data_IF_684893778882
#
_entry.id   IF_684893778882
#
_cell.length_a   1.000
_cell.length_b   1.000
_cell.length_c   1.000
_cell.angle_alpha   90.00
_cell.angle_beta   90.00
_cell.angle_gamma   90.00
#
_symmetry.space_group_name_H-M   'P 1'
#
loop_
_entity.id
_entity.type
_entity.pdbx_description
1 polymer ?
#
# COMPACT_ATOMS: atom_id res chain seq x y z
N UNK A 1 12.28 -57.83 -5.29
CA UNK A 1 11.87 -57.18 -4.43
C UNK A 1 12.04 -55.54 -4.19
N UNK A 2 11.20 -54.58 -5.16
CA UNK A 2 11.68 -53.31 -5.35
C UNK A 2 10.71 -52.38 -4.69
N UNK A 3 11.31 -51.45 -3.82
CA UNK A 3 10.15 -50.77 -3.03
C UNK A 3 9.83 -49.51 -3.85
N UNK A 4 8.62 -49.46 -3.66
CA UNK A 4 8.01 -47.92 -3.89
C UNK A 4 8.48 -46.80 -3.37
N UNK A 5 8.60 -46.23 -3.66
CA UNK A 5 8.63 -44.75 -3.18
C UNK A 5 7.65 -43.66 -2.87
N UNK A 6 6.53 -43.39 -2.00
CA UNK A 6 5.48 -42.70 -1.63
C UNK A 6 5.47 -41.56 -1.82
N UNK A 7 5.52 -40.31 -3.09
CA UNK A 7 5.47 -39.33 -2.99
C UNK A 7 3.88 -38.38 -2.15
N UNK A 8 4.38 -38.09 -1.04
CA UNK A 8 3.24 -37.89 -0.03
C UNK A 8 3.05 -36.26 -1.21
N UNK A 9 1.63 -36.24 -1.49
CA UNK A 9 0.89 -34.75 -2.04
C UNK A 9 0.63 -34.18 -0.89
N UNK A 10 1.26 -33.12 -0.58
CA UNK A 10 1.16 -32.24 0.57
C UNK A 10 -0.36 -31.58 -0.23
N UNK A 11 -1.34 -31.33 0.80
CA UNK A 11 -1.92 -30.12 -0.12
C UNK A 11 -2.07 -29.19 0.48
N UNK A 12 -2.17 -27.90 -0.34
CA UNK A 12 -1.80 -26.61 -0.30
C UNK A 12 -2.05 -25.40 1.13
N UNK A 13 -3.17 -26.36 1.98
CA UNK A 13 -3.46 -25.81 3.63
C UNK A 13 -1.94 -26.46 4.24
N UNK A 14 -1.38 -27.86 3.96
CA UNK A 14 0.32 -28.30 4.87
C UNK A 14 1.14 -27.48 4.51
N UNK A 15 1.51 -26.98 3.23
CA UNK A 15 2.38 -26.23 2.58
C UNK A 15 2.91 -25.36 3.50
N UNK A 16 1.37 -24.38 3.40
CA UNK A 16 1.23 -23.11 4.26
C UNK A 16 1.53 -23.01 5.59
N UNK A 17 1.17 -24.03 6.58
CA UNK A 17 1.46 -24.35 7.85
C UNK A 17 3.18 -24.79 8.22
N UNK A 18 3.45 -25.38 7.54
CA UNK A 18 5.21 -25.92 7.24
C UNK A 18 5.91 -24.90 7.14
N UNK A 19 4.96 -24.07 6.15
CA UNK A 19 5.88 -22.77 6.53
C UNK A 19 5.99 -21.59 6.91
N UNK A 20 4.90 -21.45 7.85
CA UNK A 20 4.75 -21.05 8.94
C UNK A 20 5.28 -21.27 9.68
N UNK A 21 5.76 -22.32 10.31
CA UNK A 21 6.57 -23.10 11.24
C UNK A 21 8.29 -22.71 11.05
N UNK A 22 8.94 -22.40 9.80
CA UNK A 22 9.74 -22.21 9.44
C UNK A 22 10.27 -20.63 9.69
N UNK A 23 9.71 -20.07 10.43
CA UNK A 23 10.37 -18.80 10.30
C UNK A 23 10.59 -17.72 9.51
N UNK A 24 10.56 -17.85 8.41
CA UNK A 24 10.47 -17.37 7.00
C UNK A 24 9.05 -16.11 6.30
N UNK A 25 8.38 -15.73 7.32
CA UNK A 25 7.58 -15.20 6.84
C UNK A 25 6.67 -13.99 7.90
N UNK A 26 7.55 -13.33 8.74
CA UNK A 26 6.75 -12.30 9.65
C UNK A 26 6.93 -10.91 8.99
N UNK A 27 5.82 -10.76 8.39
CA UNK A 27 5.42 -9.60 8.48
C UNK A 27 5.10 -8.74 6.92
N UNK A 28 4.19 -9.61 6.21
CA UNK A 28 3.43 -8.86 5.18
C UNK A 28 2.24 -9.95 4.45
N UNK A 29 1.64 -10.01 5.62
CA UNK A 29 0.12 -10.87 5.44
C UNK A 29 -1.52 -9.98 5.79
N UNK A 30 -1.26 -8.96 6.77
CA UNK A 30 -2.42 -7.92 6.47
C UNK A 30 -2.29 -6.84 5.22
N UNK A 31 -3.99 -7.16 4.50
CA UNK A 31 -3.78 -6.24 3.39
C UNK A 31 -3.49 -4.25 3.81
N UNK A 32 -3.14 -3.38 3.44
CA UNK A 32 -3.11 -2.62 3.86
C UNK A 32 -4.37 -1.47 3.52
N UNK A 33 -5.33 -1.78 5.13
CA UNK A 33 -7.05 -1.04 4.67
C UNK A 33 -7.48 -0.33 5.42
N UNK A 34 -6.32 0.72 5.96
CA UNK A 34 -6.55 1.67 6.87
C UNK A 34 -5.90 2.89 6.61
N UNK A 35 -6.74 3.68 7.35
CA UNK A 35 -7.28 5.36 6.43
C UNK A 35 -5.54 5.87 7.62
N UNK A 36 -4.69 6.97 7.35
CA UNK A 36 -3.62 7.26 8.69
C UNK A 36 -4.90 8.54 9.66
N UNK A 37 -5.19 8.43 11.01
CA UNK A 37 -5.13 9.66 11.77
C UNK A 37 -5.34 10.75 11.09
N UNK A 38 -4.11 10.71 10.73
CA UNK A 38 -4.01 12.71 10.22
C UNK A 38 -4.21 12.96 9.04
N UNK A 39 -5.18 11.80 8.16
CA UNK A 39 -5.75 12.03 7.36
C UNK A 39 -7.18 12.05 7.38
N UNK A 40 -7.70 11.96 8.74
CA UNK A 40 -9.35 11.84 9.28
C UNK A 40 -10.12 13.14 8.87
N UNK A 41 -9.30 14.06 8.48
CA UNK A 41 -9.78 15.64 7.81
C UNK A 41 -10.69 15.66 6.37
N UNK A 42 -9.77 15.33 5.83
CA UNK A 42 -10.04 14.33 4.44
C UNK A 42 -10.93 13.54 4.11
N UNK A 43 -10.40 12.28 4.96
CA UNK A 43 -11.22 11.10 4.49
C UNK A 43 -12.84 11.15 5.31
N UNK A 44 -12.61 11.52 6.12
CA UNK A 44 -14.08 12.07 7.21
C UNK A 44 -15.09 12.55 6.00
N UNK A 45 -14.26 13.46 5.32
CA UNK A 45 -15.22 14.16 4.38
C UNK A 45 -14.97 13.77 2.37
N UNK A 46 -14.52 12.36 2.58
CA UNK A 46 -13.70 11.92 1.55
C UNK A 46 -13.26 12.48 0.09
N UNK A 47 -13.10 13.80 0.44
CA UNK A 47 -12.39 14.85 -0.97
C UNK A 47 -11.18 14.63 -1.57
N UNK A 48 -10.31 13.87 -0.59
CA UNK A 48 -9.08 13.17 -1.12
C UNK A 48 -8.88 11.48 -1.28
N UNK A 49 -8.25 11.39 -1.86
CA UNK A 49 -8.06 9.55 -2.33
C UNK A 49 -7.19 9.22 -1.03
N UNK A 50 -7.20 8.30 -0.08
CA UNK A 50 -6.44 8.24 1.16
C UNK A 50 -5.28 7.38 0.69
N UNK A 51 -3.78 7.42 1.25
CA UNK A 51 -2.85 6.92 0.78
C UNK A 51 -3.15 5.82 0.75
N UNK A 52 -3.38 4.55 1.53
CA UNK A 52 -4.01 2.70 1.09
C UNK A 52 -4.26 2.66 0.08
N UNK A 53 -5.47 3.58 -0.90
CA UNK A 53 -5.43 3.44 -2.25
C UNK A 53 -5.08 4.09 -3.06
N UNK A 54 -4.53 5.15 -2.58
CA UNK A 54 -3.19 5.53 -3.51
C UNK A 54 -2.11 4.20 -4.09
N UNK A 55 -1.32 3.75 -2.30
CA UNK A 55 -0.54 2.72 -2.47
C UNK A 55 -1.60 1.39 -3.56
N UNK A 56 -2.41 0.60 -3.50
CA UNK A 56 -2.97 -0.26 -4.49
C UNK A 56 -3.19 0.28 -5.82
N UNK A 57 -3.63 1.53 -6.08
CA UNK A 57 -3.43 2.29 -7.37
C UNK A 57 -2.07 2.21 -8.22
N UNK A 58 -1.01 2.22 -6.86
CA UNK A 58 0.37 2.37 -7.82
C UNK A 58 0.76 0.62 -7.66
N UNK A 59 0.50 -0.15 -7.05
CA UNK A 59 0.86 -1.48 -7.33
C UNK A 59 -0.24 -2.22 -8.63
N UNK A 60 -1.27 -2.19 -8.77
CA UNK A 60 -1.78 -2.71 -9.85
C UNK A 60 -1.71 -1.67 -11.20
N UNK A 61 -0.78 -0.71 -11.01
CA UNK A 61 -0.76 0.49 -12.06
C UNK A 61 -2.17 1.01 -13.05
N UNK A 62 -3.19 1.82 -12.13
CA UNK A 62 -3.86 2.30 -12.15
C UNK A 62 -3.84 3.95 -11.72
N UNK A 63 -3.96 4.90 -12.60
CA UNK A 63 -4.33 6.15 -12.81
C UNK A 63 -5.84 6.66 -12.17
N UNK A 64 -6.11 6.05 -11.26
CA UNK A 64 -8.09 6.87 -10.76
C UNK A 64 -7.61 8.34 -10.47
N UNK A 65 -8.11 9.70 -11.93
CA UNK A 65 -8.41 10.88 -11.58
C UNK A 65 -9.24 11.20 -9.79
N UNK A 66 -8.93 12.33 -9.61
CA UNK A 66 -9.86 12.85 -8.15
C UNK A 66 -10.99 13.24 -8.49
N UNK A 67 -11.32 13.27 -9.72
CA UNK A 67 -13.19 13.75 -10.28
C UNK A 67 -13.42 11.87 -10.36
N UNK A 68 -13.18 10.93 -10.95
CA UNK A 68 -13.42 9.84 -10.50
C UNK A 68 -13.80 9.38 -9.51
N UNK A 69 -13.25 9.65 -9.04
CA UNK A 69 -12.99 9.52 -7.11
C UNK A 69 -14.08 10.01 -6.08
N UNK A 70 -14.29 11.31 -6.57
CA UNK A 70 -15.31 12.18 -6.14
C UNK A 70 -16.93 11.74 -6.28
N UNK A 71 -17.03 11.06 -8.12
CA UNK A 71 -18.13 10.47 -8.94
C UNK A 71 -18.63 8.86 -7.66
N UNK A 72 -17.20 8.18 -7.52
CA UNK A 72 -17.54 7.22 -6.87
C UNK A 72 -18.90 7.31 -5.72
N UNK A 73 -19.70 6.80 -5.19
CA UNK A 73 -20.54 6.39 -4.41
C UNK A 73 -19.55 6.44 -2.65
N UNK A 74 -19.83 6.59 -1.53
CA UNK A 74 -19.35 6.28 -0.49
C UNK A 74 -18.88 4.56 0.09
N UNK A 75 -20.12 3.92 -0.50
CA UNK A 75 -19.36 2.60 -0.04
C UNK A 75 -18.36 2.09 -1.26
N UNK A 76 -18.43 2.49 -2.26
CA UNK A 76 -17.45 2.20 -3.27
C UNK A 76 -16.15 2.54 -2.91
N UNK A 77 -16.13 3.96 -2.32
CA UNK A 77 -15.14 4.19 -1.32
C UNK A 77 -14.71 3.47 -0.48
N UNK A 78 -15.32 3.32 0.37
CA UNK A 78 -14.94 2.19 1.51
C UNK A 78 -14.50 1.39 0.98
N UNK A 79 -14.93 0.09 -0.14
CA UNK A 79 -15.16 -0.63 -0.41
C UNK A 79 -13.20 -0.94 -0.90
N UNK A 80 -13.11 0.24 -1.66
CA UNK A 80 -11.48 0.52 -2.21
C UNK A 80 -10.63 0.68 -0.59
N UNK A 81 -10.99 0.87 0.12
CA UNK A 81 -10.21 0.96 1.15
C UNK A 81 -9.86 -0.47 2.18
N UNK A 82 -11.42 -1.26 1.82
CA UNK A 82 -10.95 -2.41 2.51
C UNK A 82 -10.66 -3.84 1.48
N UNK A 83 -10.13 -3.04 0.30
CA UNK A 83 -10.23 -4.09 -0.54
C UNK A 83 -8.71 -4.38 -0.44
N UNK A 84 -7.98 -5.96 -0.30
CA UNK A 84 -7.10 -6.86 -0.54
C UNK A 84 -5.88 -6.30 -1.45
N UNK A 85 -4.91 -6.40 -1.17
CA UNK A 85 -3.89 -6.11 -1.53
C UNK A 85 -3.03 -7.55 -2.52
N UNK A 86 -3.35 -8.42 -2.30
CA UNK A 86 -3.29 -9.50 -2.96
C UNK A 86 -2.91 -9.45 -4.36
N UNK A 87 -2.11 -10.04 -5.16
CA UNK A 87 -2.05 -9.60 -6.24
C UNK A 87 -3.11 -10.27 -7.26
N UNK A 88 -4.33 -11.28 -7.21
CA UNK A 88 -5.30 -11.63 -7.79
C UNK A 88 -6.40 -10.51 -7.51
N UNK A 89 -6.58 -10.06 -6.35
CA UNK A 89 -7.36 -9.28 -5.49
C UNK A 89 -7.01 -7.59 -6.16
N UNK A 90 -5.78 -7.27 -6.35
CA UNK A 90 -5.36 -6.06 -7.32
C UNK A 90 -5.61 -6.25 -8.58
N UNK A 91 -5.41 -7.18 -9.08
CA UNK A 91 -6.41 -6.85 -10.53
C UNK A 91 -7.87 -7.08 -10.99
N UNK A 92 -8.61 -7.75 -9.63
CA UNK A 92 -10.10 -7.71 -9.53
C UNK A 92 -10.15 -6.37 -9.59
N UNK A 93 -9.83 -5.44 -8.72
CA UNK A 93 -9.84 -4.20 -8.09
C UNK A 93 -9.59 -3.00 -9.33
N UNK A 94 -8.49 -3.55 -10.35
CA UNK A 94 -8.29 -2.78 -11.89
C UNK A 94 -9.21 -2.91 -12.40
N UNK A 95 -10.10 -3.83 -12.66
CA UNK A 95 -11.07 -4.11 -13.38
C UNK A 95 -11.88 -3.74 -13.06
N UNK A 96 -12.53 -4.17 -12.01
CA UNK A 96 -13.66 -2.88 -11.14
C UNK A 96 -13.77 -1.65 -11.44
N UNK A 97 -12.75 -1.07 -11.12
CA UNK A 97 -12.50 0.58 -11.15
C UNK A 97 -12.54 0.80 -12.87
N UNK A 98 -12.11 0.52 -13.88
CA UNK A 98 -12.07 0.33 -15.22
C UNK A 98 -13.61 0.45 -15.69
N UNK A 99 -14.22 -0.44 -15.03
CA UNK A 99 -16.30 -0.71 -15.21
C UNK A 99 -16.66 0.21 -14.77
N UNK A 100 -16.32 0.74 -13.44
CA UNK A 100 -17.10 1.88 -12.62
C UNK A 100 -16.59 3.04 -13.47
N UNK A 101 -15.49 3.45 -13.93
CA UNK A 101 -15.13 4.53 -14.79
C UNK A 101 -15.42 4.82 -16.02
N UNK A 102 -15.77 3.78 -16.55
CA UNK A 102 -16.53 3.88 -18.23
C UNK A 102 -17.07 4.73 -18.95
N UNK A 103 -18.40 5.39 -17.99
CA UNK A 103 -19.21 6.08 -18.07
C UNK A 103 -19.06 7.55 -17.71
N UNK A 104 -18.14 7.60 -16.95
CA UNK A 104 -18.17 9.14 -16.00
C UNK A 104 -17.46 10.20 -16.91
N UNK A 105 -17.35 11.45 -16.60
CA UNK A 105 -17.10 12.38 -17.57
C UNK A 105 -16.13 12.60 -18.19
N UNK A 106 -15.07 12.23 -17.00
CA UNK A 106 -13.47 12.12 -17.08
C UNK A 106 -13.26 10.67 -18.21
N UNK A 107 -13.54 10.01 -18.41
CA UNK A 107 -13.84 8.45 -19.13
C UNK A 107 -12.63 7.47 -18.10
N UNK A 108 -12.79 6.27 -18.71
CA UNK A 108 -12.36 5.06 -17.92
C UNK A 108 -10.91 5.56 -17.01
N UNK A 109 -10.80 4.93 -16.35
CA UNK A 109 -9.87 4.87 -15.66
C UNK A 109 -8.43 4.37 -16.83
N UNK A 110 -7.03 5.43 -16.14
CA UNK A 110 -6.30 4.62 -17.74
C UNK A 110 -4.82 3.92 -17.09
N UNK A 111 -4.62 3.14 -17.60
CA UNK A 111 -3.38 2.50 -16.98
C UNK A 111 -2.11 2.98 -17.24
N UNK A 112 -1.81 2.58 -16.02
CA UNK A 112 -0.07 2.79 -15.53
C UNK A 112 1.20 1.55 -15.58
N UNK A 113 2.31 1.84 -15.80
CA UNK A 113 3.09 0.97 -14.89
C UNK A 113 3.03 0.50 -13.81
N UNK A 114 2.80 -0.70 -13.34
CA UNK A 114 2.63 -0.87 -11.63
C UNK A 114 3.96 -0.56 -11.42
N UNK A 115 3.94 -0.47 -10.23
CA UNK A 115 4.98 0.08 -8.93
C UNK A 115 6.00 -1.02 -8.73
N UNK A 116 6.88 -1.09 -9.34
CA UNK A 116 7.97 -2.60 -8.99
C UNK A 116 9.25 -1.51 -8.35
N UNK A 117 10.22 -2.47 -7.23
CA UNK A 117 11.25 -1.77 -6.55
C UNK A 117 11.16 -0.85 -6.48
N UNK A 118 10.16 -0.01 -6.14
CA UNK A 118 10.10 1.85 -5.79
C UNK A 118 10.46 1.77 -4.56
N UNK A 119 10.86 3.10 -3.77
CA UNK A 119 11.79 3.08 -2.82
C UNK A 119 10.88 2.76 -1.31
N UNK A 120 10.01 2.44 -1.58
CA UNK A 120 8.67 2.20 -0.42
C UNK A 120 8.88 0.93 -0.30
N UNK A 121 9.42 0.09 -1.41
CA UNK A 121 9.02 -1.19 -1.46
C UNK A 121 10.15 -1.88 -0.78
N UNK A 122 11.53 -1.16 -0.63
CA UNK A 122 12.81 -1.61 -0.16
C UNK A 122 12.72 -1.45 1.48
N UNK A 123 13.34 -2.52 2.11
CA UNK A 123 13.33 -2.43 3.69
C UNK A 123 14.74 -1.69 4.11
N UNK A 124 15.78 -2.27 3.49
CA UNK A 124 16.85 -1.95 3.70
C UNK A 124 17.64 -0.64 3.07
N UNK A 125 16.69 -0.04 2.11
CA UNK A 125 17.35 1.32 1.35
C UNK A 125 15.91 2.31 2.22
N UNK A 126 16.55 3.11 3.04
CA UNK A 126 15.96 3.82 3.33
C UNK A 126 15.83 5.55 2.43
N UNK A 127 15.33 6.19 1.64
CA UNK A 127 15.30 7.18 0.78
C UNK A 127 16.10 8.48 1.53
N UNK A 128 17.25 8.89 0.61
CA UNK A 128 17.72 9.87 1.24
C UNK A 128 16.76 10.90 2.01
N UNK A 129 15.89 11.30 0.75
CA UNK A 129 15.12 12.72 1.68
C UNK A 129 13.96 12.27 2.49
N UNK A 130 14.08 11.41 2.88
CA UNK A 130 13.05 10.70 4.80
C UNK A 130 14.12 11.30 5.48
N UNK A 131 15.31 10.39 5.39
CA UNK A 131 16.35 10.85 6.09
C UNK A 131 16.54 12.58 6.23
N UNK A 132 16.41 13.28 5.21
CA UNK A 132 16.48 15.07 5.59
C UNK A 132 15.59 14.94 5.77
N UNK A 133 14.45 14.92 5.70
CA UNK A 133 13.45 15.59 5.97
C UNK A 133 12.75 14.54 7.19
N UNK A 134 13.05 13.78 8.26
CA UNK A 134 13.46 13.77 9.34
C UNK A 134 14.12 14.42 10.00
N UNK A 135 15.57 14.35 9.83
CA UNK A 135 16.56 15.19 10.59
C UNK A 135 16.15 16.71 10.31
N UNK A 136 15.79 17.62 9.55
CA UNK A 136 15.28 18.40 9.45
C UNK A 136 13.78 19.27 10.47
N UNK A 137 13.33 17.94 10.74
CA UNK A 137 12.41 18.30 11.59
C UNK A 137 12.72 17.49 13.29
N UNK A 138 14.20 17.30 13.77
CA UNK A 138 14.86 16.73 14.66
C UNK A 138 14.16 14.88 14.88
N UNK A 139 13.31 14.52 13.70
CA UNK A 139 13.06 12.93 14.39
C UNK A 139 14.12 12.16 13.78
N UNK A 140 14.36 11.34 15.02
CA UNK A 140 14.92 10.11 14.58
C UNK A 140 14.59 9.04 14.02
N UNK A 141 14.63 9.05 12.83
CA UNK A 141 14.47 7.59 12.26
C UNK A 141 15.84 7.22 11.86
N UNK A 142 15.74 5.91 12.03
CA UNK A 142 17.33 4.44 11.73
C UNK A 142 16.82 4.09 10.91
N UNK A 143 17.92 3.70 10.27
CA UNK A 143 17.43 1.93 9.36
C UNK A 143 16.79 1.02 10.28
N UNK A 144 17.05 0.51 11.30
CA UNK A 144 16.05 -0.04 11.62
C UNK A 144 14.64 0.39 12.01
N UNK A 145 14.39 0.95 12.13
CA UNK A 145 13.05 1.51 12.35
C UNK A 145 12.62 1.65 11.04
N UNK A 146 13.08 2.00 9.65
CA UNK A 146 12.58 2.14 8.70
C UNK A 146 12.45 0.62 8.58
N UNK A 147 13.42 -0.22 8.24
CA UNK A 147 12.94 -1.61 8.10
C UNK A 147 11.76 -2.04 8.71
N UNK A 148 11.39 -1.80 9.85
CA UNK A 148 10.59 -2.26 11.02
C UNK A 148 8.94 -1.84 10.32
N UNK A 149 9.00 -0.64 9.92
CA UNK A 149 7.90 -0.10 9.20
C UNK A 149 7.23 -1.21 8.37
N UNK A 150 6.18 -0.74 8.51
CA UNK A 150 4.98 -1.46 7.30
C UNK A 150 5.61 -1.05 6.11
N UNK A 151 4.90 -1.86 4.88
CA UNK A 151 4.87 -1.00 3.74
C UNK A 151 4.33 0.40 3.27
N UNK A 152 2.75 0.57 3.78
CA UNK A 152 2.13 1.54 3.69
C UNK A 152 2.86 2.66 4.58
N UNK A 153 3.31 2.40 5.85
CA UNK A 153 4.23 3.79 6.40
C UNK A 153 5.24 3.90 5.45
N UNK A 154 5.90 3.65 4.66
CA UNK A 154 6.96 3.34 4.04
C UNK A 154 6.69 4.75 2.82
N UNK A 155 5.19 3.78 2.18
CA UNK A 155 4.30 4.74 1.15
C UNK A 155 4.20 5.82 1.37
N UNK A 156 3.37 5.90 2.61
CA UNK A 156 3.29 7.24 3.08
C UNK A 156 4.68 8.25 3.23
N UNK A 157 5.56 7.69 4.37
CA UNK A 157 6.45 8.72 3.89
C UNK A 157 7.25 9.46 2.62
N UNK A 158 7.25 8.43 1.84
CA UNK A 158 7.85 8.72 0.41
C UNK A 158 6.68 9.38 -0.28
N UNK A 159 5.44 9.53 -0.04
CA UNK A 159 4.60 10.25 -0.92
C UNK A 159 4.56 11.49 -0.42
N UNK A 160 4.78 11.74 1.02
CA UNK A 160 4.79 12.76 1.86
C UNK A 160 5.73 13.96 1.79
N UNK A 161 6.90 13.19 1.74
CA UNK A 161 8.31 13.90 1.54
C UNK A 161 8.27 14.55 -0.14
N UNK A 162 8.53 16.20 0.24
CA UNK A 162 8.79 16.47 -1.49
C UNK A 162 10.34 17.57 -1.21
N UNK A 163 10.66 17.30 -2.92
CA UNK A 163 12.12 18.60 -2.54
C UNK A 163 11.46 19.98 -2.60
N UNK A 164 11.92 20.38 -1.64
CA UNK A 164 11.36 21.79 -1.30
C UNK A 164 10.31 22.01 -0.95
N UNK A 165 9.53 21.20 -1.00
CA UNK A 165 8.37 21.93 -0.29
C UNK A 165 7.57 20.68 0.34
N UNK A 166 7.79 20.22 1.54
CA UNK A 166 7.29 19.04 2.19
C UNK A 166 5.54 19.41 2.52
N UNK A 167 5.15 18.40 2.14
CA UNK A 167 3.31 18.20 2.41
C UNK A 167 3.20 18.22 4.57
N UNK A 168 2.00 19.02 4.54
CA UNK A 168 1.93 19.93 5.99
C UNK A 168 1.69 18.58 6.70
N UNK A 169 0.91 17.46 6.26
CA UNK A 169 0.86 16.23 7.40
C UNK A 169 2.54 15.41 7.22
N UNK A 170 3.48 15.64 7.18
CA UNK A 170 4.44 14.83 7.24
C UNK A 170 4.90 15.27 8.91
N UNK A 171 4.63 15.92 9.45
CA UNK A 171 5.42 15.76 11.15
C UNK A 171 4.23 15.00 11.47
N UNK A 172 2.77 15.09 11.18
CA UNK A 172 1.89 14.15 11.69
C UNK A 172 2.23 12.79 11.67
N UNK A 173 2.88 12.72 9.72
CA UNK A 173 2.62 10.85 9.59
C UNK A 173 4.01 10.47 10.38
N UNK A 174 4.72 11.47 10.73
CA UNK A 174 6.03 10.74 11.30
C UNK A 174 5.85 10.89 12.90
N UNK A 175 4.59 11.23 13.51
CA UNK A 175 4.50 10.50 14.62
C UNK A 175 3.66 9.31 14.96
N UNK A 176 2.74 9.35 13.77
CA UNK A 176 1.64 8.34 14.10
C UNK A 176 2.84 6.93 13.33
N UNK A 177 3.63 7.11 12.01
CA UNK A 177 4.45 5.49 12.34
C UNK A 177 5.20 5.61 13.11
N UNK A 178 5.73 6.27 13.87
CA UNK A 178 7.31 6.16 14.21
C UNK A 178 6.30 6.01 16.46
N UNK A 179 5.49 6.55 16.50
CA UNK A 179 4.47 6.40 17.70
C UNK A 179 3.68 5.08 18.29
#
# INVERSE_FOLDING_TARGET
MQAKAVVTMHTIGEINRLMADAGVMKRSLISANHCFAFERDFVGTWRCIPLCVRRKLDLMGLKLKLSHWLELSQTQRQELVDWSDAPDALEQCRETLRSLTRSMADGMAKDLAPAVDTPWQQVHAMPVEVADAATARGVRLTAAQWANLSELDRFCLCKLVRPGHDHHNLAAAFSEVLG
#
